data_IF_076110951639
#
_entry.id   IF_076110951639
#
_cell.length_a   1.000
_cell.length_b   1.000
_cell.length_c   1.000
_cell.angle_alpha   90.00
_cell.angle_beta   90.00
_cell.angle_gamma   90.00
#
_symmetry.space_group_name_H-M   'P 1'
#
loop_
_entity.id
_entity.type
_entity.pdbx_description
1 polymer ?
#
# COMPACT_ATOMS: atom_id res chain seq x y z
N UNK A 1 6.27 -24.77 6.75
CA UNK A 1 4.73 -24.99 6.81
C UNK A 1 4.18 -23.85 7.94
N UNK A 2 4.39 -24.98 8.40
CA UNK A 2 3.12 -23.82 9.80
C UNK A 2 4.09 -22.47 10.64
N UNK A 3 4.88 -22.24 10.47
CA UNK A 3 5.63 -20.56 10.61
C UNK A 3 4.80 -19.69 9.06
N UNK A 4 5.00 -20.28 8.14
CA UNK A 4 3.84 -19.52 6.83
C UNK A 4 2.52 -18.83 7.79
N UNK A 5 1.87 -20.20 8.04
CA UNK A 5 0.72 -19.73 8.74
C UNK A 5 0.70 -18.68 9.78
N UNK A 6 1.13 -19.07 10.80
CA UNK A 6 1.95 -17.86 11.64
C UNK A 6 1.73 -16.26 10.96
N UNK A 7 2.80 -16.47 10.35
CA UNK A 7 2.96 -15.02 9.53
C UNK A 7 2.16 -14.77 9.01
N UNK A 8 1.09 -15.46 7.57
CA UNK A 8 -0.03 -15.50 7.70
C UNK A 8 -0.94 -14.54 8.22
N UNK A 9 -1.71 -15.38 9.22
CA UNK A 9 -2.26 -14.89 10.14
C UNK A 9 -2.35 -13.50 10.65
N UNK A 10 -0.99 -13.52 11.16
CA UNK A 10 -0.69 -11.87 12.05
C UNK A 10 -0.64 -10.54 10.97
N UNK A 11 -0.30 -11.01 9.26
CA UNK A 11 -0.45 -10.41 8.48
C UNK A 11 -1.56 -9.73 8.52
N UNK A 12 -2.50 -10.99 8.15
CA UNK A 12 -4.76 -10.24 8.00
C UNK A 12 -4.85 -9.83 9.60
N UNK A 13 -4.53 -9.70 10.72
CA UNK A 13 -4.77 -9.66 12.09
C UNK A 13 -4.72 -8.10 11.77
N UNK A 14 -2.62 -7.95 11.60
CA UNK A 14 -2.63 -6.10 11.11
C UNK A 14 -3.67 -5.36 10.31
N UNK A 15 -3.56 -5.83 9.71
CA UNK A 15 -4.87 -5.56 8.19
C UNK A 15 -5.97 -5.09 8.71
N UNK A 16 -6.58 -6.58 9.27
CA UNK A 16 -8.18 -5.81 10.03
C UNK A 16 -7.84 -4.68 10.72
N UNK A 17 -7.27 -4.71 12.02
CA UNK A 17 -6.71 -3.34 12.80
C UNK A 17 -6.80 -2.39 11.84
N UNK A 18 -6.01 -2.41 11.03
CA UNK A 18 -5.67 -0.96 10.31
C UNK A 18 -7.21 -0.36 9.71
N UNK A 19 -7.48 -1.51 8.75
CA UNK A 19 -8.77 -1.05 8.24
C UNK A 19 -9.93 -0.50 8.94
N UNK A 20 -10.33 -1.10 10.61
CA UNK A 20 -11.11 -0.74 11.36
C UNK A 20 -11.18 0.48 11.70
N UNK A 21 -10.07 0.98 12.51
CA UNK A 21 -9.51 2.00 12.87
C UNK A 21 -8.25 3.14 12.24
N UNK A 22 -8.41 3.25 10.65
CA UNK A 22 -7.67 3.74 9.99
C UNK A 22 -8.70 3.69 8.81
N UNK A 23 -10.01 3.91 8.65
CA UNK A 23 -10.64 3.48 7.30
C UNK A 23 -10.25 4.01 5.97
N UNK A 24 -9.72 5.75 6.45
CA UNK A 24 -9.25 6.08 5.49
C UNK A 24 -7.60 6.36 5.09
N UNK A 25 -7.20 5.85 5.73
CA UNK A 25 -5.56 5.81 5.38
C UNK A 25 -4.81 5.29 4.12
N UNK A 26 -5.67 4.32 3.10
CA UNK A 26 -5.29 4.29 2.05
C UNK A 26 -6.38 5.63 1.02
N UNK A 27 -6.67 5.76 1.47
CA UNK A 27 -7.69 7.03 0.61
C UNK A 27 -7.03 8.04 -0.54
N UNK A 28 -5.64 8.39 -0.03
CA UNK A 28 -4.88 9.49 -0.97
C UNK A 28 -4.26 8.85 -1.47
N UNK A 29 -4.51 7.08 -1.77
CA UNK A 29 -3.56 6.55 -2.80
C UNK A 29 -3.81 6.71 -3.98
N UNK A 30 -3.57 6.96 -4.92
CA UNK A 30 -4.00 7.11 -6.19
C UNK A 30 -4.80 8.32 -6.65
N UNK A 31 -4.67 9.17 -5.28
CA UNK A 31 -5.59 10.43 -5.68
C UNK A 31 -4.39 11.76 -5.82
N UNK A 32 -2.84 11.66 -5.86
CA UNK A 32 -1.73 12.89 -5.43
C UNK A 32 -1.75 12.95 -6.76
N UNK A 33 -1.12 14.41 -6.56
CA UNK A 33 -0.99 15.12 -8.28
C UNK A 33 0.11 14.17 -8.59
N UNK A 34 -0.23 13.80 -10.30
CA UNK A 34 0.64 12.84 -11.06
C UNK A 34 0.69 11.56 -11.37
N UNK A 35 -1.16 10.97 -10.74
CA UNK A 35 -1.25 10.16 -10.69
C UNK A 35 -2.86 9.86 -11.45
N UNK A 36 -2.37 9.10 -12.89
CA UNK A 36 -3.35 9.62 -13.91
C UNK A 36 -4.39 8.35 -13.82
N UNK A 37 -5.62 8.87 -14.27
CA UNK A 37 -7.27 8.27 -13.94
C UNK A 37 -7.49 8.46 -15.22
N UNK A 38 -7.51 7.39 -16.30
CA UNK A 38 -8.21 7.74 -17.25
C UNK A 38 -10.04 6.76 -17.14
N UNK A 39 -10.72 7.62 -17.08
CA UNK A 39 -12.13 6.71 -17.22
C UNK A 39 -12.73 6.72 -18.37
N UNK A 40 -13.21 5.82 -18.68
CA UNK A 40 -14.11 5.80 -20.13
C UNK A 40 -15.37 4.81 -19.62
N UNK A 41 -16.42 5.22 -20.52
CA UNK A 41 -17.69 4.57 -20.63
C UNK A 41 -17.65 2.74 -20.45
N UNK A 42 -16.58 2.35 -20.99
CA UNK A 42 -16.30 0.83 -20.73
C UNK A 42 -15.43 0.46 -20.02
N UNK A 43 -14.10 1.53 -19.36
CA UNK A 43 -12.94 1.04 -19.09
C UNK A 43 -12.38 2.25 -18.13
N UNK A 44 -11.68 1.60 -17.04
CA UNK A 44 -11.17 2.64 -16.05
C UNK A 44 -9.80 2.03 -15.60
N UNK A 45 -8.92 3.07 -16.33
CA UNK A 45 -7.17 2.55 -16.30
C UNK A 45 -7.00 3.70 -15.24
N UNK A 46 -6.27 3.07 -14.34
CA UNK A 46 -5.21 3.84 -13.21
C UNK A 46 -4.12 3.61 -13.64
N UNK A 47 -3.01 4.71 -13.11
CA UNK A 47 -1.50 4.90 -13.24
C UNK A 47 -1.26 5.45 -12.24
N UNK A 48 -0.81 4.86 -10.95
CA UNK A 48 -0.41 5.55 -9.58
C UNK A 48 1.09 6.04 -10.22
N UNK A 49 1.53 6.80 -10.74
CA UNK A 49 2.83 7.20 -10.62
C UNK A 49 3.77 7.90 -9.67
N UNK A 50 2.93 8.93 -8.90
CA UNK A 50 3.62 9.22 -7.95
C UNK A 50 2.92 8.98 -6.94
N UNK A 51 1.84 8.07 -6.37
CA UNK A 51 1.77 6.90 -5.61
C UNK A 51 2.61 5.69 -5.37
N UNK A 52 2.53 5.06 -6.62
CA UNK A 52 3.91 3.98 -6.55
C UNK A 52 5.66 4.22 -5.72
N UNK A 53 5.97 5.72 -6.56
CA UNK A 53 7.01 6.70 -6.03
C UNK A 53 7.50 6.82 -5.02
N UNK A 54 6.40 6.94 -4.21
CA UNK A 54 6.58 7.56 -3.07
C UNK A 54 6.16 5.94 -1.82
N UNK A 55 5.54 5.52 -2.42
CA UNK A 55 5.54 4.30 -2.07
C UNK A 55 6.47 3.08 -1.72
N UNK A 56 7.50 3.47 -3.04
CA UNK A 56 8.99 2.79 -3.23
C UNK A 56 10.00 3.49 -2.54
N UNK A 57 9.60 4.48 -1.91
CA UNK A 57 10.96 5.51 -1.55
C UNK A 57 10.45 5.29 0.54
N UNK A 58 9.71 5.25 0.48
CA UNK A 58 9.23 4.97 1.91
C UNK A 58 9.24 3.67 2.76
N UNK A 59 9.44 2.08 1.78
CA UNK A 59 9.35 0.81 1.64
C UNK A 59 11.24 1.20 2.11
N UNK A 60 11.61 1.54 1.08
CA UNK A 60 13.44 1.40 0.91
C UNK A 60 13.42 2.27 2.29
N UNK A 61 13.47 3.51 2.86
CA UNK A 61 13.93 3.69 3.83
C UNK A 61 13.81 3.58 5.21
N UNK A 62 12.27 2.77 5.45
CA UNK A 62 11.96 1.92 6.58
C UNK A 62 13.00 0.95 6.62
N UNK A 63 13.16 -0.26 4.92
CA UNK A 63 14.02 -1.36 5.08
C UNK A 63 15.54 -1.11 4.87
N UNK A 64 15.70 -0.06 5.15
CA UNK A 64 17.46 0.70 5.13
C UNK A 64 17.60 0.60 6.77
N UNK A 65 16.64 1.87 7.12
CA UNK A 65 16.59 1.74 8.90
C UNK A 65 16.61 0.16 9.48
N UNK A 66 15.71 -0.22 9.10
CA UNK A 66 15.54 -1.82 10.23
C UNK A 66 16.06 -2.50 9.48
N UNK A 67 16.78 -2.85 8.29
CA UNK A 67 17.99 -4.19 7.85
C UNK A 67 19.68 -3.61 7.60
N UNK A 68 19.68 -2.28 7.43
CA UNK A 68 20.61 -1.69 7.53
C UNK A 68 21.69 -1.21 9.11
N UNK A 69 21.88 -2.38 9.71
CA UNK A 69 23.16 -2.06 10.61
C UNK A 69 24.39 -1.79 10.20
#
# INVERSE_FOLDING_TARGET
MAKWLIVAGLLLLLLGVVFHYAPGLLSWFGKLPGDIRIESERSRTFIPITSMIILSVVLTVLLNIFFRR
#
